data_IF_792296624061
#
_entry.id   IF_792296624061
#
_cell.length_a   1.000
_cell.length_b   1.000
_cell.length_c   1.000
_cell.angle_alpha   90.00
_cell.angle_beta   90.00
_cell.angle_gamma   90.00
#
_symmetry.space_group_name_H-M   'P 1'
#
loop_
_entity.id
_entity.type
_entity.pdbx_description
1 polymer ?
#
# COMPACT_ATOMS: atom_id res chain seq x y z
N UNK A 1 -10.29 6.02 23.66
CA UNK A 1 -10.59 7.38 22.73
C UNK A 1 -11.21 6.90 21.97
N UNK A 2 -12.24 7.22 21.30
CA UNK A 2 -12.70 7.03 19.69
C UNK A 2 -11.89 8.22 19.12
N UNK A 3 -11.21 7.54 18.09
CA UNK A 3 -10.82 7.85 16.72
C UNK A 3 -11.54 8.89 15.95
N UNK A 4 -12.54 9.50 15.98
CA UNK A 4 -12.87 10.23 15.18
C UNK A 4 -13.13 10.02 13.64
N UNK A 5 -13.79 9.91 13.06
CA UNK A 5 -13.63 9.79 11.30
C UNK A 5 -13.50 10.80 10.27
N UNK A 6 -13.11 12.23 11.02
CA UNK A 6 -12.38 12.79 10.83
C UNK A 6 -10.88 13.26 10.68
N UNK A 7 -10.42 12.08 12.07
CA UNK A 7 -8.38 11.93 11.92
C UNK A 7 -7.71 11.44 10.79
N UNK A 8 -8.79 10.63 9.69
CA UNK A 8 -8.87 9.51 9.07
C UNK A 8 -8.37 10.53 7.82
N UNK A 9 -7.49 11.17 7.54
CA UNK A 9 -7.57 11.84 6.20
C UNK A 9 -8.04 11.24 4.42
N UNK A 10 -9.30 11.24 4.10
CA UNK A 10 -9.87 11.17 3.49
C UNK A 10 -8.83 11.87 2.34
N UNK A 11 -8.05 10.93 1.39
CA UNK A 11 -7.13 11.29 0.18
C UNK A 11 -7.81 12.40 -0.37
N UNK A 12 -7.46 13.85 -0.27
CA UNK A 12 -7.96 14.62 -0.87
C UNK A 12 -7.35 14.71 -2.50
N UNK A 13 -8.09 14.25 -3.18
CA UNK A 13 -7.54 13.74 -4.95
C UNK A 13 -7.15 12.10 -5.10
N UNK A 14 -8.22 11.20 -4.80
CA UNK A 14 -8.29 10.69 -5.61
C UNK A 14 -8.73 11.48 -7.27
N UNK A 15 -8.21 11.19 -8.24
CA UNK A 15 -8.60 11.58 -9.48
C UNK A 15 -9.93 11.36 -9.45
N UNK A 16 -10.82 13.06 -9.91
CA UNK A 16 -12.23 12.32 -10.09
C UNK A 16 -12.81 11.47 -10.86
N UNK A 17 -12.07 11.01 -12.22
CA UNK A 17 -12.30 10.17 -13.06
C UNK A 17 -10.96 9.32 -13.33
N UNK A 18 -11.08 8.35 -13.35
CA UNK A 18 -10.01 7.00 -13.48
C UNK A 18 -9.72 7.40 -15.37
N UNK A 19 -8.14 7.07 -15.25
CA UNK A 19 -7.70 7.08 -16.46
C UNK A 19 -7.77 5.51 -17.34
N UNK A 20 -7.71 5.32 -18.53
CA UNK A 20 -6.93 4.10 -19.06
C UNK A 20 -5.69 3.24 -18.77
N UNK A 21 -5.73 1.91 -17.93
CA UNK A 21 -4.32 1.59 -17.36
C UNK A 21 -4.59 1.88 -15.55
N UNK A 22 -5.46 3.12 -15.10
CA UNK A 22 -5.05 3.01 -13.89
C UNK A 22 -5.43 1.89 -13.08
N UNK A 23 -4.82 1.55 -11.99
CA UNK A 23 -5.13 0.41 -11.24
C UNK A 23 -6.24 0.93 -10.02
N UNK A 24 -6.77 -0.38 -9.94
CA UNK A 24 -8.14 0.18 -9.03
C UNK A 24 -8.69 -1.26 -8.44
N UNK A 25 -8.99 -0.80 -7.01
CA UNK A 25 -9.64 -1.63 -6.03
C UNK A 25 -11.56 -1.97 -6.42
N UNK A 26 -11.92 -2.69 -7.09
CA UNK A 26 -13.29 -3.04 -7.32
C UNK A 26 -13.99 -3.40 -6.37
N UNK A 27 -14.96 -3.21 -5.77
CA UNK A 27 -15.95 -3.42 -5.14
C UNK A 27 -17.15 -4.14 -5.61
N UNK A 28 -17.36 -5.51 -5.04
CA UNK A 28 -18.23 -6.42 -5.54
C UNK A 28 -19.14 -6.90 -4.78
N UNK A 29 -20.26 -7.68 -4.96
CA UNK A 29 -20.97 -7.78 -3.77
C UNK A 29 -22.19 -7.13 -3.04
N UNK A 30 -23.30 -6.90 -2.40
CA UNK A 30 -23.64 -6.47 -1.44
C UNK A 30 -23.94 -6.56 0.01
N UNK A 31 -23.88 -5.55 0.89
CA UNK A 31 -24.05 -5.53 2.45
C UNK A 31 -23.13 -6.63 2.73
N UNK A 32 -23.75 -7.47 3.77
CA UNK A 32 -22.07 -8.25 4.12
C UNK A 32 -21.55 -9.28 3.57
N UNK A 33 -21.97 -8.76 2.18
CA UNK A 33 -20.85 -10.22 1.22
C UNK A 33 -20.23 -9.42 0.31
N UNK A 34 -19.93 -7.65 0.53
CA UNK A 34 -18.71 -7.14 -0.03
C UNK A 34 -17.51 -7.40 0.02
N UNK A 35 -16.88 -7.36 -0.83
CA UNK A 35 -15.68 -7.80 -1.25
C UNK A 35 -14.84 -7.07 -2.31
N UNK A 36 -13.48 -6.51 -1.95
CA UNK A 36 -13.10 -5.92 -3.05
C UNK A 36 -11.65 -6.55 -4.16
N UNK A 37 -11.62 -6.42 -4.92
CA UNK A 37 -11.00 -7.04 -5.87
C UNK A 37 -10.06 -6.37 -6.56
N UNK A 38 -8.86 -6.78 -6.78
CA UNK A 38 -7.60 -5.85 -7.62
C UNK A 38 -7.77 -5.67 -9.43
N UNK A 39 -7.68 -4.72 -9.84
CA UNK A 39 -8.34 -4.77 -11.51
C UNK A 39 -7.37 -3.65 -11.96
N UNK A 40 -7.78 -3.44 -13.54
CA UNK A 40 -7.26 -2.14 -14.38
C UNK A 40 -8.30 -1.58 -14.78
N UNK A 41 -8.76 0.04 -15.18
CA UNK A 41 -9.26 0.08 -15.84
C UNK A 41 -9.15 0.18 -17.44
N UNK A 42 -10.38 -0.59 -18.68
CA UNK A 42 -9.57 -0.91 -19.90
C UNK A 42 -10.35 0.08 -20.92
N UNK A 43 -11.77 0.96 -20.33
CA UNK A 43 -12.44 1.68 -20.95
C UNK A 43 -12.74 2.42 -20.46
N UNK A 44 -13.55 3.43 -21.09
CA UNK A 44 -14.04 4.78 -20.62
C UNK A 44 -15.29 5.13 -20.83
N UNK A 45 -16.37 4.89 -20.55
CA UNK A 45 -17.51 5.36 -20.92
C UNK A 45 -18.16 6.77 -21.05
N UNK A 46 -18.86 7.46 -22.20
CA UNK A 46 -18.83 8.34 -21.96
C UNK A 46 -20.14 8.72 -20.79
N UNK A 47 -20.71 8.27 -20.66
CA UNK A 47 -21.96 7.88 -19.33
C UNK A 47 -21.41 7.61 -18.06
N UNK A 48 -19.76 7.92 -17.96
CA UNK A 48 -19.14 7.38 -16.89
C UNK A 48 -18.66 6.59 -15.80
N UNK A 49 -19.33 5.84 -16.91
CA UNK A 49 -18.95 3.82 -16.19
C UNK A 49 -17.71 4.01 -16.62
N UNK A 50 -17.08 2.70 -16.05
CA UNK A 50 -15.76 2.47 -16.52
C UNK A 50 -15.26 0.60 -16.55
N UNK A 51 -15.19 0.51 -17.98
CA UNK A 51 -14.38 -1.14 -18.12
C UNK A 51 -13.64 -1.27 -17.19
N UNK A 52 -13.45 -2.35 -16.39
CA UNK A 52 -12.61 -3.17 -15.49
C UNK A 52 -12.13 -4.22 -16.01
N UNK A 53 -11.07 -4.83 -15.96
CA UNK A 53 -10.64 -6.22 -16.01
C UNK A 53 -10.16 -6.55 -14.52
N UNK A 54 -11.04 -7.44 -13.91
CA UNK A 54 -10.37 -8.28 -12.39
C UNK A 54 -9.40 -8.92 -12.71
N UNK A 55 -8.68 -8.93 -12.04
CA UNK A 55 -7.21 -9.81 -12.14
C UNK A 55 -7.34 -10.81 -11.66
N UNK A 56 -8.36 -11.10 -10.50
CA UNK A 56 -8.44 -12.85 -10.37
C UNK A 56 -9.48 -13.43 -10.86
N UNK A 57 -10.29 -12.71 -11.93
CA UNK A 57 -11.48 -13.27 -12.34
C UNK A 57 -11.04 -13.62 -13.91
N UNK A 58 -11.43 -14.82 -14.56
CA UNK A 58 -10.76 -15.20 -15.86
C UNK A 58 -11.64 -15.24 -16.54
N UNK A 59 -13.04 -15.06 -16.23
CA UNK A 59 -14.43 -14.62 -16.93
C UNK A 59 -14.46 -13.21 -17.20
N UNK A 60 -13.62 -12.35 -17.96
CA UNK A 60 -14.13 -11.31 -18.85
C UNK A 60 -13.94 -9.70 -17.69
N UNK A 61 -14.20 -8.80 -18.63
CA UNK A 61 -14.40 -7.28 -18.47
C UNK A 61 -15.70 -6.60 -17.64
N UNK A 62 -15.60 -6.41 -16.32
CA UNK A 62 -16.79 -5.54 -16.01
C UNK A 62 -17.38 -4.31 -16.61
N UNK A 63 -18.29 -3.59 -15.99
CA UNK A 63 -18.77 -2.03 -16.47
C UNK A 63 -19.32 -1.94 -15.07
N UNK A 64 -18.01 -0.53 -14.38
CA UNK A 64 -18.35 -0.67 -12.87
C UNK A 64 -18.77 0.90 -12.80
N UNK A 65 -18.95 0.98 -11.54
CA UNK A 65 -19.48 2.97 -11.93
C UNK A 65 -18.15 3.21 -10.42
N UNK A 66 -18.22 4.25 -10.89
CA UNK A 66 -16.73 5.45 -9.92
C UNK A 66 -17.11 5.49 -8.41
N UNK A 67 -18.39 4.60 -7.91
CA UNK A 67 -18.51 4.41 -6.58
C UNK A 67 -17.95 3.28 -5.93
N UNK A 68 -18.03 2.00 -7.01
CA UNK A 68 -17.29 0.60 -6.61
C UNK A 68 -16.47 0.95 -7.14
N UNK A 69 -15.04 2.01 -7.01
CA UNK A 69 -13.83 1.98 -7.73
C UNK A 69 -13.01 3.19 -6.31
N UNK A 70 -11.87 2.46 -6.11
CA UNK A 70 -10.92 3.25 -5.22
C UNK A 70 -9.55 3.10 -6.34
N UNK A 71 -8.63 3.76 -6.24
CA UNK A 71 -7.38 3.54 -6.33
C UNK A 71 -6.59 2.50 -5.49
N UNK A 72 -6.21 2.29 -6.46
CA UNK A 72 -5.20 1.21 -6.12
C UNK A 72 -3.69 1.86 -5.82
N UNK A 73 -3.19 2.66 -4.35
CA UNK A 73 -1.84 2.66 -4.87
C UNK A 73 -0.57 2.21 -5.49
N UNK A 74 -0.04 2.41 -6.45
CA UNK A 74 0.23 3.45 -6.87
C UNK A 74 0.40 4.39 -8.24
N UNK A 75 0.92 5.52 -9.30
CA UNK A 75 1.71 5.58 -10.42
C UNK A 75 2.44 7.25 -9.49
N UNK A 76 3.38 6.54 -9.95
CA UNK A 76 4.85 7.36 -9.85
C UNK A 76 4.42 8.95 -9.68
N UNK A 77 4.65 9.78 -8.24
CA UNK A 77 4.96 11.38 -9.14
C UNK A 77 6.28 11.49 -8.73
N UNK A 78 7.46 11.96 -10.12
CA UNK A 78 8.52 12.00 -10.09
C UNK A 78 9.18 13.56 -9.54
N UNK A 79 8.18 14.48 -9.17
CA UNK A 79 8.56 15.97 -8.58
C UNK A 79 8.37 15.63 -7.04
N UNK A 80 8.14 14.14 -5.98
CA UNK A 80 8.56 14.23 -4.89
C UNK A 80 9.26 13.32 -4.55
N UNK A 81 10.44 13.50 -4.49
CA UNK A 81 11.74 12.90 -4.39
C UNK A 81 11.62 12.95 -2.32
N UNK A 82 10.94 12.42 -1.69
CA UNK A 82 11.24 12.36 -0.06
C UNK A 82 12.74 12.23 -0.06
N UNK A 83 12.90 13.08 1.21
CA UNK A 83 14.38 12.76 1.32
C UNK A 83 14.69 11.87 2.50
N UNK A 84 13.96 10.71 2.21
CA UNK A 84 13.45 9.50 2.99
C UNK A 84 14.79 8.77 2.62
N UNK A 85 15.72 8.31 2.75
CA UNK A 85 16.61 7.52 2.33
C UNK A 85 16.46 5.63 3.57
N UNK A 86 16.97 5.10 2.51
CA UNK A 86 16.86 3.10 3.08
C UNK A 86 17.60 3.68 4.84
N UNK A 87 18.62 4.34 4.89
CA UNK A 87 19.59 4.26 6.12
C UNK A 87 18.28 5.06 6.92
N UNK A 88 17.95 6.23 6.55
CA UNK A 88 16.97 6.92 7.87
C UNK A 88 15.34 6.13 8.32
N UNK A 89 15.29 5.14 7.23
CA UNK A 89 14.40 3.90 7.65
C UNK A 89 15.05 2.86 8.25
N UNK A 90 16.01 2.79 8.40
CA UNK A 90 16.61 1.47 8.84
C UNK A 90 16.88 2.52 10.37
N UNK A 91 17.49 3.36 10.41
CA UNK A 91 17.55 3.70 11.72
C UNK A 91 16.52 4.55 12.73
N UNK A 92 14.76 4.79 12.34
CA UNK A 92 13.86 5.06 12.92
C UNK A 92 13.39 3.77 13.06
N UNK A 93 13.86 2.35 12.14
CA UNK A 93 13.00 1.20 12.83
C UNK A 93 14.10 0.55 14.07
N UNK A 94 15.76 0.52 13.86
CA UNK A 94 15.91 0.34 15.52
C UNK A 94 15.79 1.23 16.56
N UNK A 95 15.51 2.56 16.10
CA UNK A 95 15.34 3.38 17.35
C UNK A 95 14.35 2.72 17.85
N UNK A 96 12.64 2.77 17.03
CA UNK A 96 11.49 2.00 17.36
C UNK A 96 11.55 0.57 18.27
N UNK A 97 12.57 0.04 17.61
CA UNK A 97 13.02 -1.57 18.43
C UNK A 97 13.62 -1.86 19.37
N UNK A 98 14.64 -0.57 19.61
CA UNK A 98 15.37 -0.55 21.24
C UNK A 98 14.00 0.09 22.00
N UNK A 99 13.18 0.86 21.79
CA UNK A 99 12.02 1.40 22.29
C UNK A 99 10.94 0.29 22.96
N UNK A 100 10.69 -0.85 22.30
CA UNK A 100 9.53 -1.42 22.29
C UNK A 100 10.43 -3.17 23.30
N UNK A 101 11.09 -3.15 22.55
CA UNK A 101 12.00 -4.63 23.08
C UNK A 101 13.15 -4.42 23.91
N UNK A 102 14.10 -3.21 24.05
CA UNK A 102 14.94 -2.70 24.81
C UNK A 102 16.16 -2.66 24.48
N UNK A 103 17.36 -2.92 25.52
CA UNK A 103 18.86 -2.83 24.23
C UNK A 103 19.42 -3.90 24.77
N UNK A 104 18.71 -4.84 25.46
CA UNK A 104 19.28 -6.27 25.34
C UNK A 104 19.31 -6.93 24.86
N UNK A 105 18.26 -7.02 23.72
CA UNK A 105 17.30 -7.85 22.23
C UNK A 105 18.53 -7.54 21.61
N UNK A 106 19.76 -8.31 20.73
CA UNK A 106 20.01 -8.32 19.55
C UNK A 106 19.64 -8.00 18.23
N UNK A 107 19.46 -6.79 17.36
CA UNK A 107 18.59 -6.72 16.64
C UNK A 107 19.71 -6.75 15.23
N UNK A 108 19.51 -7.73 14.48
CA UNK A 108 20.39 -7.32 13.39
C UNK A 108 19.41 -6.99 12.12
N UNK A 109 19.32 -5.69 11.70
CA UNK A 109 18.73 -5.21 10.54
C UNK A 109 19.61 -4.81 9.19
N UNK A 110 18.39 -5.87 8.08
CA UNK A 110 19.29 -6.13 7.24
C UNK A 110 18.26 -4.68 6.57
N UNK A 111 19.54 -3.96 5.61
CA UNK A 111 19.30 -3.32 4.17
C UNK A 111 19.25 -3.56 2.78
N UNK A 112 18.37 -3.81 2.37
CA UNK A 112 18.17 -3.94 0.34
C UNK A 112 18.04 -3.06 -0.25
N UNK A 113 18.41 -2.22 -0.71
CA UNK A 113 18.31 -0.78 -1.39
C UNK A 113 18.24 -1.26 -2.83
N UNK A 114 18.87 -2.32 -3.48
CA UNK A 114 19.27 -2.63 -4.55
C UNK A 114 17.83 -3.23 -5.43
N UNK A 115 16.74 -2.77 -4.95
CA UNK A 115 15.52 -3.30 -5.28
C UNK A 115 14.47 -2.01 -5.62
N UNK A 116 15.01 -1.60 -7.19
CA UNK A 116 14.14 -0.56 -7.58
C UNK A 116 14.64 0.47 -7.34
N UNK A 117 13.88 1.86 -7.23
CA UNK A 117 14.31 3.42 -6.22
C UNK A 117 13.92 2.96 -5.44
N UNK A 118 13.44 1.86 -4.61
CA UNK A 118 13.47 1.83 -3.06
C UNK A 118 14.14 0.54 -2.39
N UNK A 119 13.84 0.08 -1.10
CA UNK A 119 14.56 0.01 -0.11
C UNK A 119 13.43 -1.19 0.34
N UNK A 120 13.89 -2.88 0.18
CA UNK A 120 13.36 -3.78 1.85
C UNK A 120 14.47 -3.65 2.80
N UNK A 121 13.62 -3.72 3.98
CA UNK A 121 14.39 -3.18 5.48
C UNK A 121 13.62 -4.60 6.00
N UNK A 122 14.79 -5.93 6.38
CA UNK A 122 14.60 -6.76 7.34
C UNK A 122 15.06 -6.82 8.41
N UNK A 123 14.37 -7.11 9.42
CA UNK A 123 14.62 -7.14 10.90
C UNK A 123 14.30 -8.24 11.50
N UNK A 124 15.79 -9.10 12.44
CA UNK A 124 15.32 -10.29 13.14
C UNK A 124 15.68 -9.79 14.32
N UNK A 125 14.27 -10.58 15.19
CA UNK A 125 14.65 -10.39 16.75
C UNK A 125 14.22 -11.71 17.12
N UNK A 126 14.50 -12.55 18.44
CA UNK A 126 14.37 -14.41 19.08
C UNK A 126 13.14 -14.35 18.27
N UNK A 127 11.78 -13.75 18.88
CA UNK A 127 10.53 -14.21 18.05
C UNK A 127 10.18 -13.27 17.18
N UNK A 128 10.24 -12.59 16.63
CA UNK A 128 10.17 -11.79 15.53
C UNK A 128 10.88 -11.71 14.29
N UNK A 129 10.08 -11.80 13.52
CA UNK A 129 11.13 -11.13 11.93
C UNK A 129 9.85 -9.61 11.69
N UNK A 130 10.20 -8.78 11.19
CA UNK A 130 10.27 -7.34 10.55
C UNK A 130 10.09 -7.27 9.60
N UNK A 131 9.50 -7.31 8.30
CA UNK A 131 9.38 -6.94 7.00
C UNK A 131 9.22 -5.57 6.40
N UNK A 132 9.92 -4.10 6.47
CA UNK A 132 9.33 -3.05 5.90
C UNK A 132 9.70 -2.75 4.37
N UNK A 133 9.05 -2.67 3.48
CA UNK A 133 9.24 -2.69 2.08
C UNK A 133 9.09 -0.76 1.67
N UNK A 134 10.05 0.25 1.11
CA UNK A 134 10.10 1.29 0.54
C UNK A 134 10.05 1.01 -0.99
N UNK A 135 8.79 1.79 -1.48
CA UNK A 135 9.01 2.53 -2.67
C UNK A 135 9.97 3.03 -3.11
N UNK A 136 10.78 3.92 -2.45
CA UNK A 136 11.77 4.51 -3.15
C UNK A 136 11.29 6.26 -2.35
N UNK A 137 10.07 6.32 -2.51
CA UNK A 137 9.49 7.78 -1.91
C UNK A 137 8.66 7.95 -0.91
N UNK A 138 7.33 7.72 -0.89
CA UNK A 138 6.46 7.94 -0.09
C UNK A 138 5.73 6.87 0.74
N UNK A 139 6.14 5.46 0.00
CA UNK A 139 5.20 3.97 0.56
C UNK A 139 6.27 3.80 1.62
N UNK A 140 5.90 3.08 2.52
CA UNK A 140 6.53 2.21 3.45
C UNK A 140 5.05 0.89 3.79
N UNK A 141 5.12 0.40 3.21
CA UNK A 141 4.92 -1.11 4.06
C UNK A 141 5.24 -2.34 5.37
N UNK A 142 4.86 -2.48 6.24
CA UNK A 142 5.37 -2.87 7.28
C UNK A 142 4.92 -4.44 7.56
N UNK A 143 5.33 -5.28 7.64
CA UNK A 143 4.48 -6.62 7.82
C UNK A 143 5.43 -7.40 9.09
N UNK A 144 4.60 -7.47 10.27
CA UNK A 144 5.16 -7.97 11.41
C UNK A 144 4.97 -9.63 11.62
N UNK A 145 5.97 -10.33 11.88
CA UNK A 145 5.65 -11.96 11.47
C UNK A 145 6.14 -12.70 13.36
N UNK A 146 5.26 -12.90 14.05
CA UNK A 146 5.89 -13.55 15.53
C UNK A 146 5.74 -15.82 15.45
N UNK A 147 6.61 -15.72 16.01
CA UNK A 147 6.73 -17.56 16.22
C UNK A 147 6.35 -17.66 16.84
N UNK A 148 4.90 -18.28 17.35
CA UNK A 148 4.81 -18.50 18.55
C UNK A 148 3.97 -20.01 18.64
#
# INVERSE_FOLDING_TARGET
EDVGRDVIRKLEQSPTRFKFGDRVLIRTGEGNSEVWQQGSITAIHPDGTYKVRIFEDSYGETIVTHDQLVFQFEAPDPSKTSGLTAEKLKTALEMALVDFFGEEDEVDVGVFDNVGEGAVIVCFLEEITIVATWDGRVHIDLNVFGFF
#
